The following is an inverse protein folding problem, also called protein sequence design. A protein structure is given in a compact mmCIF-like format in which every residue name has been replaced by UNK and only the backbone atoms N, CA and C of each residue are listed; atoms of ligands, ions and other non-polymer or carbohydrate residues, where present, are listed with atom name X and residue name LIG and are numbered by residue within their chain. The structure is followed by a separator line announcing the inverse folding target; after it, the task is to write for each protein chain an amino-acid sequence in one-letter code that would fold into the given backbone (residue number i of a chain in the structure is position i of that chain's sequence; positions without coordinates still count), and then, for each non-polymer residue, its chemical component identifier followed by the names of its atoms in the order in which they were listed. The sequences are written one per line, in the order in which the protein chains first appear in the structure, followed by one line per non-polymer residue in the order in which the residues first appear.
data_IF_803423361426
#
_entry.id   IF_803423361426
#
_cell.length_a   1.000
_cell.length_b   1.000
_cell.length_c   1.000
_cell.angle_alpha   90.00
_cell.angle_beta   90.00
_cell.angle_gamma   90.00
#
_symmetry.space_group_name_H-M   'P 1'
#
loop_
_entity.id
_entity.type
_entity.pdbx_description
1 polymer ?
#
# COMPACT_ATOMS: atom_id res chain seq x y z
N UNK A 1 -57.86 40.05 17.31
CA UNK A 1 -56.97 39.08 17.70
C UNK A 1 -55.80 39.85 16.41
N UNK A 2 -54.82 40.73 17.31
CA UNK A 2 -53.90 41.53 16.50
C UNK A 2 -52.65 40.59 16.07
N UNK A 3 -52.10 41.07 14.80
CA UNK A 3 -51.65 40.56 14.35
C UNK A 3 -49.74 40.62 14.90
N UNK A 4 -49.14 40.03 14.95
CA UNK A 4 -47.61 40.08 15.65
C UNK A 4 -46.64 39.83 14.70
N UNK A 5 -46.44 39.56 13.68
CA UNK A 5 -45.64 39.59 12.64
C UNK A 5 -44.43 40.77 12.67
N UNK A 6 -44.04 40.65 13.50
CA UNK A 6 -42.53 41.87 13.54
C UNK A 6 -41.96 41.79 12.75
N UNK A 7 -41.73 43.49 12.46
CA UNK A 7 -41.07 43.93 11.51
C UNK A 7 -39.46 43.79 11.61
N UNK A 8 -39.24 42.85 12.35
CA UNK A 8 -37.75 42.65 12.67
C UNK A 8 -36.97 40.92 12.16
N UNK A 9 -37.62 40.44 11.16
CA UNK A 9 -37.46 38.88 10.32
C UNK A 9 -36.62 39.99 9.33
N UNK A 10 -37.11 40.98 8.96
CA UNK A 10 -36.42 40.94 7.73
C UNK A 10 -35.08 41.82 7.25
N UNK A 11 -34.86 41.91 8.90
CA UNK A 11 -33.42 42.89 8.77
C UNK A 11 -32.00 41.66 8.98
N UNK A 12 -32.57 40.25 9.73
CA UNK A 12 -31.91 39.57 9.60
C UNK A 12 -31.23 38.96 8.53
N UNK A 13 -32.63 39.01 7.28
CA UNK A 13 -32.66 37.93 6.50
C UNK A 13 -31.44 38.61 5.12
N UNK A 14 -31.75 40.14 5.06
CA UNK A 14 -31.04 41.43 4.35
C UNK A 14 -29.61 41.19 4.95
N UNK A 15 -29.02 40.86 6.45
CA UNK A 15 -27.90 40.25 6.50
C UNK A 15 -27.31 39.21 6.29
N UNK A 16 -27.98 38.03 6.23
CA UNK A 16 -27.51 37.02 5.63
C UNK A 16 -27.09 36.72 4.58
N UNK A 17 -27.89 37.42 3.81
CA UNK A 17 -28.06 37.45 2.28
C UNK A 17 -26.53 38.09 1.35
N UNK A 18 -26.29 39.54 2.44
CA UNK A 18 -24.97 40.31 2.25
C UNK A 18 -23.69 39.45 2.76
N UNK A 19 -23.74 38.30 3.86
CA UNK A 19 -22.43 37.89 4.11
C UNK A 19 -22.69 36.56 3.33
N UNK A 20 -23.85 36.01 2.38
CA UNK A 20 -23.27 35.00 1.71
C UNK A 20 -22.63 36.04 0.38
N UNK A 21 -22.83 36.49 -0.05
CA UNK A 21 -22.19 37.12 -1.32
C UNK A 21 -20.58 37.58 -0.82
N UNK A 22 -20.57 38.03 0.50
CA UNK A 22 -19.57 38.52 0.87
C UNK A 22 -18.34 37.34 1.21
N UNK A 23 -18.72 36.06 1.92
CA UNK A 23 -17.86 34.86 1.82
C UNK A 23 -17.87 33.86 0.20
N UNK A 24 -18.57 33.89 -0.37
CA UNK A 24 -18.77 33.79 -2.54
C UNK A 24 -17.38 34.41 -2.68
N UNK A 25 -17.51 35.56 -2.22
CA UNK A 25 -16.44 36.78 -3.07
C UNK A 25 -15.33 36.62 -2.45
N UNK A 26 -15.33 36.43 -1.71
CA UNK A 26 -13.66 35.94 -0.78
C UNK A 26 -13.33 34.38 -0.93
N UNK A 27 -14.14 32.97 -1.39
CA UNK A 27 -13.64 31.71 -1.76
C UNK A 27 -13.38 32.18 -2.96
N UNK A 28 -13.83 33.20 -4.17
CA UNK A 28 -13.85 33.31 -5.79
C UNK A 28 -12.32 33.90 -6.02
N UNK A 29 -12.03 34.73 -5.15
CA UNK A 29 -10.82 34.91 -4.87
C UNK A 29 -9.56 34.64 -5.06
N UNK A 30 -9.73 34.01 -4.18
CA UNK A 30 -8.55 32.89 -3.96
C UNK A 30 -8.49 31.32 -4.51
N UNK A 31 -9.68 31.15 -5.88
CA UNK A 31 -9.29 30.44 -6.83
C UNK A 31 -8.62 30.87 -8.10
N UNK A 32 -7.42 31.71 -7.42
CA UNK A 32 -6.08 31.37 -8.29
C UNK A 32 -5.53 30.08 -8.03
N UNK A 33 -6.19 29.38 -9.67
CA UNK A 33 -5.60 28.29 -9.96
C UNK A 33 -3.78 28.56 -9.43
N UNK A 34 -3.16 27.53 -8.72
CA UNK A 34 -1.62 27.54 -8.55
C UNK A 34 -1.51 26.88 -9.74
N UNK A 35 -0.94 27.26 -11.24
CA UNK A 35 -0.41 26.84 -12.22
C UNK A 35 0.87 26.47 -12.62
N UNK A 36 1.60 26.62 -11.32
CA UNK A 36 2.77 25.82 -11.29
C UNK A 36 2.62 24.74 -10.42
N UNK A 37 1.76 23.38 -10.96
CA UNK A 37 1.88 22.23 -10.84
C UNK A 37 3.10 21.90 -11.97
N UNK A 38 4.34 21.29 -11.77
CA UNK A 38 5.48 20.89 -12.91
C UNK A 38 4.93 19.47 -13.71
N UNK A 39 3.88 18.89 -13.09
CA UNK A 39 3.56 17.55 -13.98
C UNK A 39 1.91 17.35 -14.85
N UNK A 40 1.25 18.83 -15.19
CA UNK A 40 0.58 18.26 -15.63
C UNK A 40 0.41 19.70 -17.15
N UNK A 41 1.18 19.21 -18.09
CA UNK A 41 1.46 19.38 -19.32
C UNK A 41 -0.08 18.72 -20.23
N UNK A 42 -1.14 18.96 -21.26
CA UNK A 42 -1.53 18.02 -21.76
C UNK A 42 -0.88 17.15 -22.72
N UNK A 43 0.41 17.36 -23.09
CA UNK A 43 1.37 16.67 -23.68
C UNK A 43 2.29 14.98 -22.82
N UNK A 44 2.02 15.04 -21.77
CA UNK A 44 1.82 14.00 -20.20
C UNK A 44 0.72 13.60 -20.58
N UNK A 45 -0.30 13.63 -20.75
CA UNK A 45 -1.47 13.12 -20.46
C UNK A 45 -2.26 12.52 -22.82
N UNK A 46 -1.33 13.21 -23.19
CA UNK A 46 -1.60 12.33 -24.51
C UNK A 46 -0.58 11.30 -24.95
N UNK A 47 0.65 11.15 -23.88
CA UNK A 47 2.13 10.07 -24.32
C UNK A 47 1.39 9.20 -23.54
N UNK A 48 0.78 9.63 -21.69
CA UNK A 48 0.06 8.43 -21.49
C UNK A 48 -1.04 7.50 -21.83
N UNK A 49 -1.95 8.16 -22.61
CA UNK A 49 -3.32 7.50 -23.50
C UNK A 49 -2.15 6.64 -24.89
N UNK A 50 -1.31 7.55 -25.33
CA UNK A 50 -1.01 6.44 -26.22
C UNK A 50 -0.34 5.16 -26.18
N UNK A 51 0.55 5.18 -24.79
CA UNK A 51 1.71 4.29 -24.22
C UNK A 51 0.35 3.31 -23.51
N UNK A 52 -0.88 3.31 -22.68
CA UNK A 52 -1.70 2.73 -22.85
C UNK A 52 -2.54 1.87 -23.77
N UNK A 53 -2.45 2.55 -24.62
CA UNK A 53 -3.18 1.90 -26.03
C UNK A 53 -2.22 0.81 -26.94
N UNK A 54 -0.92 1.74 -26.54
CA UNK A 54 -0.21 0.89 -27.47
C UNK A 54 0.17 -0.65 -26.35
N UNK A 55 0.16 -0.61 -25.08
CA UNK A 55 0.54 -1.73 -23.92
C UNK A 55 -0.82 -2.47 -24.77
N UNK A 56 -2.03 -2.15 -24.66
CA UNK A 56 -3.54 -2.74 -24.90
C UNK A 56 -3.06 -3.44 -26.29
N UNK A 57 -2.62 -2.88 -27.77
CA UNK A 57 -2.48 -3.13 -28.47
C UNK A 57 -1.41 -4.27 -28.95
N UNK A 58 -0.21 -4.43 -28.12
CA UNK A 58 0.70 -5.18 -28.21
C UNK A 58 0.39 -6.61 -27.64
N UNK A 59 -0.64 -6.69 -26.69
CA UNK A 59 -1.11 -7.57 -25.73
C UNK A 59 -2.04 -8.20 -26.58
N UNK A 60 -2.74 -7.56 -27.22
CA UNK A 60 -3.69 -7.87 -28.00
C UNK A 60 -2.97 -8.68 -29.20
N UNK A 61 -2.11 -8.25 -30.19
CA UNK A 61 -1.91 -8.95 -31.31
C UNK A 61 -1.09 -10.20 -31.01
N UNK A 62 -0.39 -10.19 -30.02
CA UNK A 62 0.46 -11.33 -29.29
C UNK A 62 -0.32 -12.42 -29.11
N UNK A 63 -1.82 -12.27 -28.93
CA UNK A 63 -3.19 -13.68 -28.99
C UNK A 63 -4.09 -13.33 -29.99
N UNK A 64 -3.65 -12.88 -30.80
CA UNK A 64 -4.63 -12.44 -31.77
C UNK A 64 -5.57 -12.36 -31.46
N UNK A 65 -6.07 -11.52 -30.30
CA UNK A 65 -7.11 -10.82 -30.31
C UNK A 65 -7.75 -9.53 -30.32
N UNK A 66 -9.06 -9.14 -31.05
CA UNK A 66 -9.84 -8.47 -31.34
C UNK A 66 -10.29 -8.04 -29.97
N UNK A 67 -9.60 -5.99 -29.67
CA UNK A 67 -10.42 -5.46 -28.68
C UNK A 67 -11.60 -4.92 -29.23
N UNK A 68 -11.85 -4.78 -30.41
CA UNK A 68 -13.07 -3.99 -30.87
C UNK A 68 -14.16 -4.46 -30.46
N UNK A 69 -14.36 -5.89 -30.21
CA UNK A 69 -15.79 -6.44 -29.90
C UNK A 69 -15.86 -7.02 -28.15
N UNK A 70 -14.69 -6.17 -27.68
CA UNK A 70 -15.24 -6.04 -26.51
C UNK A 70 -15.24 -4.79 -25.34
N UNK A 71 -16.14 -5.07 -23.99
CA UNK A 71 -16.31 -4.17 -23.56
C UNK A 71 -15.40 -3.52 -22.75
N UNK A 72 -14.25 -2.76 -22.81
CA UNK A 72 -13.38 -2.12 -21.52
C UNK A 72 -14.31 -1.79 -20.65
N UNK A 73 -14.09 -2.63 -19.31
CA UNK A 73 -14.62 -2.16 -18.15
C UNK A 73 -14.15 -0.80 -17.43
N UNK A 74 -14.71 0.54 -16.99
CA UNK A 74 -14.63 1.32 -16.18
C UNK A 74 -14.10 0.46 -14.78
N UNK A 75 -12.67 0.89 -13.89
CA UNK A 75 -12.54 0.02 -13.09
C UNK A 75 -13.46 0.91 -11.75
N UNK A 76 -13.21 2.23 -11.86
CA UNK A 76 -13.58 2.83 -10.94
C UNK A 76 -15.19 3.04 -10.87
N UNK A 77 -16.06 2.45 -11.59
CA UNK A 77 -17.36 1.90 -11.39
C UNK A 77 -17.87 0.59 -10.73
N UNK A 78 -16.30 -0.42 -10.97
CA UNK A 78 -16.21 -1.56 -10.07
C UNK A 78 -16.77 -1.03 -8.45
N UNK A 79 -15.51 -0.10 -8.07
CA UNK A 79 -15.39 0.27 -6.71
C UNK A 79 -16.90 0.85 -6.12
N UNK A 80 -17.44 1.33 -6.96
CA UNK A 80 -18.70 2.46 -6.48
C UNK A 80 -19.47 1.33 -6.27
N UNK A 81 -19.14 -0.14 -7.20
CA UNK A 81 -20.26 -1.03 -6.87
C UNK A 81 -20.05 -2.64 -6.11
N UNK A 82 -18.92 -2.08 -5.45
CA UNK A 82 -18.31 -3.14 -4.98
C UNK A 82 -19.22 -4.31 -3.66
N UNK A 83 -20.04 -3.90 -3.26
CA UNK A 83 -20.83 -4.51 -2.73
C UNK A 83 -21.86 -5.72 -3.61
N UNK A 84 -22.12 -5.26 -4.72
CA UNK A 84 -22.45 -6.27 -5.62
C UNK A 84 -22.08 -7.54 -5.81
N UNK A 85 -22.41 -8.58 -5.94
CA UNK A 85 -21.32 -9.74 -5.79
C UNK A 85 -20.94 -9.92 -7.23
N UNK A 86 -21.33 -9.69 -8.81
CA UNK A 86 -20.88 -9.54 -9.59
C UNK A 86 -19.99 -8.69 -9.84
N UNK A 87 -19.71 -7.60 -9.21
CA UNK A 87 -18.67 -6.50 -9.36
C UNK A 87 -17.66 -6.69 -8.32
N UNK A 88 -17.75 -6.82 -6.78
CA UNK A 88 -17.18 -8.02 -5.83
C UNK A 88 -16.28 -8.63 -6.46
N UNK A 89 -16.76 -9.89 -7.27
CA UNK A 89 -16.04 -11.19 -7.62
C UNK A 89 -15.17 -10.90 -8.42
N UNK A 90 -15.62 -9.54 -9.40
CA UNK A 90 -14.41 -9.40 -10.56
C UNK A 90 -13.54 -8.49 -9.77
N UNK A 91 -13.39 -7.98 -8.81
CA UNK A 91 -12.41 -6.93 -7.98
C UNK A 91 -11.39 -7.60 -7.70
N UNK A 92 -12.45 -9.20 -7.38
CA UNK A 92 -11.28 -9.99 -6.45
C UNK A 92 -10.28 -10.85 -7.37
N UNK A 93 -11.05 -11.20 -8.63
CA UNK A 93 -10.22 -11.40 -9.89
C UNK A 93 -8.98 -10.32 -10.17
N UNK A 94 -9.94 -9.24 -10.43
CA UNK A 94 -8.41 -8.19 -10.62
C UNK A 94 -7.42 -7.91 -9.70
N UNK A 95 -7.71 -8.34 -8.32
CA UNK A 95 -6.93 -8.00 -7.23
C UNK A 95 -5.76 -9.06 -7.39
N UNK A 96 -6.90 -10.51 -7.44
CA UNK A 96 -5.32 -11.30 -7.63
C UNK A 96 -4.47 -11.40 -9.08
N UNK A 97 -4.67 -11.08 -10.14
CA UNK A 97 -3.81 -10.55 -10.89
C UNK A 97 -3.01 -9.28 -11.24
N UNK A 98 -3.07 -8.89 -9.60
CA UNK A 98 -2.57 -7.74 -9.14
C UNK A 98 -1.40 -8.19 -8.37
N UNK A 99 -1.69 -9.14 -7.22
CA UNK A 99 -0.99 -9.56 -6.54
C UNK A 99 0.38 -10.41 -7.44
N UNK A 100 0.30 -11.02 -8.71
CA UNK A 100 1.33 -11.28 -9.49
C UNK A 100 2.10 -10.61 -10.43
N UNK A 101 1.97 -8.93 -9.56
CA UNK A 101 2.77 -8.03 -10.95
C UNK A 101 3.76 -7.89 -9.94
N UNK A 102 4.88 -7.55 -10.66
CA UNK A 102 5.95 -6.89 -10.21
C UNK A 102 6.16 -5.32 -10.65
N UNK A 103 7.30 -5.07 -9.96
CA UNK A 103 7.58 -4.03 -10.20
C UNK A 103 7.88 -3.46 -11.73
N UNK A 104 7.43 -2.21 -11.80
CA UNK A 104 7.36 -1.87 -13.67
C UNK A 104 6.53 -2.44 -14.57
N UNK A 105 5.69 -3.60 -13.85
CA UNK A 105 4.31 -3.90 -14.23
C UNK A 105 3.73 -3.21 -14.72
N UNK A 106 2.49 -2.99 -15.91
CA UNK A 106 1.51 -2.18 -16.11
C UNK A 106 0.32 -3.04 -15.93
N UNK A 107 -0.66 -1.58 -15.07
CA UNK A 107 -1.74 -1.96 -14.30
C UNK A 107 -2.93 -2.98 -14.98
N UNK A 108 -3.27 -3.65 -14.98
CA UNK A 108 -4.18 -4.70 -15.51
C UNK A 108 -5.47 -4.02 -16.25
N UNK A 109 -5.88 -4.19 -17.36
CA UNK A 109 -6.94 -3.71 -17.67
C UNK A 109 -8.01 -5.19 -18.02
N UNK A 110 -9.31 -4.83 -17.87
CA UNK A 110 -10.21 -5.92 -17.67
C UNK A 110 -11.25 -5.35 -19.21
N UNK A 111 -11.51 -6.72 -19.96
CA UNK A 111 -12.51 -6.81 -21.22
C UNK A 111 -13.19 -7.42 -21.08
N UNK A 112 -14.80 -6.90 -21.31
CA UNK A 112 -15.88 -8.48 -21.45
C UNK A 112 -16.27 -8.82 -22.65
N UNK A 113 -17.00 -9.84 -22.63
CA UNK A 113 -17.19 -10.18 -24.17
C UNK A 113 -19.28 -9.38 -24.20
N UNK A 114 -19.79 -9.26 -25.36
CA UNK A 114 -21.21 -9.09 -25.13
C UNK A 114 -22.17 -9.82 -24.17
N UNK A 115 -21.96 -10.83 -23.92
CA UNK A 115 -22.79 -11.94 -23.43
C UNK A 115 -22.87 -11.46 -21.61
N UNK A 116 -21.83 -10.57 -21.06
CA UNK A 116 -21.25 -10.10 -20.18
C UNK A 116 -21.20 -10.85 -19.13
N UNK A 117 -20.63 -12.34 -19.65
CA UNK A 117 -20.70 -13.79 -18.64
C UNK A 117 -19.27 -14.15 -18.78
N UNK A 118 -18.54 -13.88 -19.63
CA UNK A 118 -17.31 -14.17 -19.63
C UNK A 118 -16.05 -12.99 -20.64
N UNK A 119 -15.34 -12.87 -20.28
CA UNK A 119 -14.23 -11.93 -20.53
C UNK A 119 -12.40 -12.04 -20.99
N UNK A 120 -11.66 -11.03 -20.73
CA UNK A 120 -10.32 -11.55 -20.30
C UNK A 120 -9.79 -10.51 -19.66
N UNK A 121 -8.58 -10.32 -18.64
CA UNK A 121 -8.03 -9.70 -18.25
C UNK A 121 -6.30 -9.46 -18.65
N UNK A 122 -6.13 -8.83 -19.15
CA UNK A 122 -4.81 -8.42 -19.87
C UNK A 122 -3.95 -7.84 -19.07
N UNK A 123 -2.76 -8.54 -18.89
CA UNK A 123 -1.59 -7.99 -18.10
C UNK A 123 0.30 -8.04 -18.48
N UNK A 124 0.73 -6.67 -18.61
CA UNK A 124 2.09 -6.89 -18.85
C UNK A 124 3.01 -7.19 -17.78
N UNK A 125 3.77 -7.68 -17.69
CA UNK A 125 5.07 -7.54 -16.82
C UNK A 125 5.80 -6.38 -17.22
N UNK A 126 7.06 -6.00 -16.28
CA UNK A 126 8.09 -5.03 -16.72
C UNK A 126 9.27 -5.65 -17.05
N UNK A 127 8.82 -7.04 -17.31
CA UNK A 127 9.90 -7.76 -18.50
C UNK A 127 9.55 -7.74 -19.90
N UNK A 128 8.11 -7.19 -20.19
CA UNK A 128 7.75 -7.03 -21.30
C UNK A 128 6.82 -8.56 -21.45
N UNK A 129 6.99 -9.58 -20.89
CA UNK A 129 6.04 -10.63 -20.92
C UNK A 129 4.52 -10.57 -20.54
N UNK A 130 3.97 -10.49 -21.67
CA UNK A 130 1.56 -10.29 -21.85
C UNK A 130 1.45 -11.43 -21.37
N UNK A 131 0.11 -11.50 -20.48
CA UNK A 131 -0.58 -12.13 -19.80
C UNK A 131 -1.96 -12.16 -20.09
N UNK A 132 -2.58 -13.02 -20.73
CA UNK A 132 -4.23 -13.19 -21.10
C UNK A 132 -4.99 -14.31 -20.26
N UNK A 133 -5.38 -13.40 -18.85
CA UNK A 133 -6.55 -14.35 -18.26
C UNK A 133 -7.90 -14.34 -18.71
N UNK A 134 -8.43 -15.56 -19.36
CA UNK A 134 -9.78 -15.66 -19.57
C UNK A 134 -10.59 -16.00 -18.34
N UNK A 135 -11.67 -14.79 -18.10
CA UNK A 135 -12.05 -15.17 -17.04
C UNK A 135 -13.58 -15.50 -17.50
N UNK A 136 -14.42 -16.10 -16.54
CA UNK A 136 -15.99 -16.27 -16.73
C UNK A 136 -16.78 -16.75 -15.30
N UNK A 137 -17.90 -15.80 -15.68
CA UNK A 137 -18.90 -15.68 -14.42
C UNK A 137 -20.00 -16.73 -14.35
N UNK A 138 -19.63 -17.58 -13.42
CA UNK A 138 -20.49 -18.56 -12.62
C UNK A 138 -20.59 -18.32 -11.16
N UNK A 139 -21.87 -17.80 -10.66
CA UNK A 139 -22.06 -17.26 -9.62
C UNK A 139 -20.70 -16.78 -8.76
N UNK A 140 -20.25 -16.04 -9.76
CA UNK A 140 -18.78 -15.23 -9.39
C UNK A 140 -17.98 -15.69 -10.31
N UNK A 141 -17.15 -14.28 -10.34
CA UNK A 141 -16.09 -14.28 -11.52
C UNK A 141 -15.05 -15.40 -11.01
N UNK A 142 -14.24 -16.04 -11.92
CA UNK A 142 -12.99 -16.43 -12.02
C UNK A 142 -12.29 -16.81 -12.87
N UNK A 143 -10.73 -16.96 -12.72
CA UNK A 143 -9.81 -17.26 -13.83
C UNK A 143 -10.13 -18.48 -14.67
N UNK A 144 -10.62 -18.86 -15.40
CA UNK A 144 -10.78 -20.20 -16.27
C UNK A 144 -9.45 -20.36 -17.14
N UNK A 145 -8.43 -19.73 -17.55
CA UNK A 145 -7.69 -19.75 -18.17
C UNK A 145 -6.30 -18.55 -17.91
N UNK A 146 -5.36 -19.34 -18.09
CA UNK A 146 -3.93 -17.90 -18.17
C UNK A 146 -2.87 -18.27 -19.24
N UNK A 147 -3.16 -17.80 -20.66
CA UNK A 147 -1.87 -17.72 -21.31
C UNK A 147 -0.84 -16.76 -21.17
N UNK A 148 0.78 -16.91 -21.25
CA UNK A 148 1.49 -16.09 -21.47
C UNK A 148 2.31 -16.18 -22.88
N UNK A 149 2.73 -14.93 -23.53
CA UNK A 149 3.06 -14.77 -24.57
C UNK A 149 4.56 -13.55 -24.49
N UNK A 150 5.75 -13.73 -24.86
CA UNK A 150 6.70 -12.57 -24.89
C UNK A 150 6.28 -11.58 -25.78
N UNK A 151 5.76 -10.60 -25.22
CA UNK A 151 5.76 -9.48 -26.28
C UNK A 151 6.68 -8.47 -26.30
N UNK A 152 6.15 -7.23 -27.19
CA UNK A 152 7.26 -5.87 -27.11
C UNK A 152 7.71 -5.96 -25.54
N UNK A 153 9.39 -5.76 -25.51
CA UNK A 153 9.52 -5.15 -24.02
C UNK A 153 9.20 -3.73 -23.86
N UNK A 154 8.82 -3.44 -23.13
CA UNK A 154 8.30 -2.37 -22.14
C UNK A 154 9.66 -1.30 -22.38
N UNK A 155 9.77 -0.64 -23.32
CA UNK A 155 10.79 0.77 -23.40
C UNK A 155 9.66 1.94 -22.49
N UNK A 156 10.22 1.51 -20.89
CA UNK A 156 9.92 2.72 -20.50
C UNK A 156 10.54 3.65 -20.91
N UNK A 157 10.02 4.46 -21.63
CA UNK A 157 10.54 5.63 -21.86
C UNK A 157 10.61 6.93 -20.54
N UNK A 158 10.85 6.12 -19.40
CA UNK A 158 10.88 6.65 -18.51
C UNK A 158 12.38 7.53 -18.66
N UNK A 159 12.60 9.06 -18.61
CA UNK A 159 13.33 9.46 -18.48
C UNK A 159 14.43 9.75 -17.62
N UNK A 160 13.93 8.62 -16.55
CA UNK A 160 14.30 8.01 -15.68
C UNK A 160 14.45 6.64 -14.82
N UNK A 161 14.74 5.71 -15.93
CA UNK A 161 15.29 4.34 -15.76
C UNK A 161 16.39 4.68 -15.50
N UNK A 162 16.89 5.58 -14.49
CA UNK A 162 18.58 6.87 -13.72
C UNK A 162 19.27 5.24 -13.47
N UNK A 163 20.29 4.82 -14.28
CA UNK A 163 21.86 4.22 -13.34
C UNK A 163 22.15 4.46 -12.16
N UNK A 164 20.68 4.88 -11.50
CA UNK A 164 20.99 5.45 -10.09
C UNK A 164 21.27 3.94 -9.04
N UNK A 165 22.62 4.04 -8.29
CA UNK A 165 22.74 3.23 -7.58
C UNK A 165 22.12 3.22 -6.32
N UNK A 166 21.77 2.28 -5.40
CA UNK A 166 21.03 2.80 -3.89
C UNK A 166 21.87 1.87 -3.09
N UNK A 167 21.98 2.43 -1.75
CA UNK A 167 22.40 1.64 -0.95
C UNK A 167 21.57 2.17 0.46
N UNK A 168 22.30 1.19 1.66
CA UNK A 168 21.71 0.78 2.87
C UNK A 168 22.21 2.54 3.32
N UNK A 169 22.06 3.46 4.33
CA UNK A 169 22.22 4.75 4.59
C UNK A 169 23.65 4.25 5.48
N UNK A 170 24.51 4.94 5.77
CA UNK A 170 26.34 5.09 6.60
C UNK A 170 25.30 5.59 7.71
N UNK A 171 25.99 5.11 8.84
CA UNK A 171 25.69 5.04 10.25
C UNK A 171 25.56 6.76 10.21
N UNK A 172 25.99 8.02 9.77
CA UNK A 172 26.73 9.57 10.11
C UNK A 172 25.07 9.88 9.30
N UNK A 173 24.59 9.20 8.05
CA UNK A 173 23.63 9.80 7.10
C UNK A 173 22.32 8.95 8.40
N UNK A 174 22.19 8.13 8.93
CA UNK A 174 21.20 7.39 9.72
C UNK A 174 21.12 8.09 11.12
N UNK A 175 21.73 8.56 11.58
CA UNK A 175 21.86 9.73 12.81
C UNK A 175 21.32 11.09 12.65
N UNK A 176 21.78 11.52 11.74
CA UNK A 176 21.36 12.99 10.72
C UNK A 176 20.03 12.76 10.62
N UNK A 177 19.44 11.78 10.33
CA UNK A 177 18.02 11.58 9.49
C UNK A 177 17.50 11.51 11.26
N UNK A 178 17.67 10.76 11.76
CA UNK A 178 17.25 10.41 13.35
C UNK A 178 16.50 12.09 13.37
N UNK A 179 17.81 12.63 13.95
CA UNK A 179 17.72 13.68 14.80
C UNK A 179 16.95 14.73 14.28
N UNK A 180 16.96 14.73 12.60
CA UNK A 180 16.22 15.82 12.23
C UNK A 180 14.93 15.62 12.29
N UNK A 181 14.41 14.14 12.49
CA UNK A 181 13.04 14.11 12.19
C UNK A 181 12.35 13.50 13.74
N UNK A 182 13.06 13.35 14.55
CA UNK A 182 12.98 13.29 16.42
C UNK A 182 12.64 12.39 16.28
N UNK A 183 13.03 10.98 15.65
CA UNK A 183 12.80 9.90 15.96
C UNK A 183 13.68 8.78 16.60
N UNK A 184 13.12 8.29 17.78
CA UNK A 184 13.91 7.50 18.63
C UNK A 184 13.66 6.12 18.08
N UNK A 185 14.73 5.26 17.65
CA UNK A 185 14.68 4.11 17.53
C UNK A 185 14.44 2.93 18.18
N UNK A 186 13.71 1.92 18.04
CA UNK A 186 13.71 0.31 18.90
C UNK A 186 14.49 -0.19 18.01
N UNK A 187 14.70 -0.54 16.98
CA UNK A 187 15.91 -1.23 16.43
C UNK A 187 15.97 -1.02 14.70
N UNK A 188 16.87 -1.15 13.87
CA UNK A 188 17.81 -0.35 12.79
C UNK A 188 17.79 -2.41 12.41
N UNK A 189 17.80 -2.03 11.03
CA UNK A 189 18.08 -2.89 10.33
C UNK A 189 18.76 -3.08 9.00
N UNK A 190 19.86 -3.05 8.43
CA UNK A 190 19.87 -2.84 6.96
C UNK A 190 19.51 -4.23 6.58
N UNK A 191 18.93 -4.02 5.09
CA UNK A 191 18.21 -5.20 4.37
C UNK A 191 18.48 -5.16 3.24
N UNK A 192 19.94 -5.58 2.04
CA UNK A 192 19.80 -5.06 0.83
C UNK A 192 20.54 -3.45 0.84
N UNK A 193 19.77 -2.78 -0.15
CA UNK A 193 20.01 -1.63 -0.68
C UNK A 193 19.11 -0.17 0.67
N UNK A 194 18.70 -0.88 1.39
CA UNK A 194 17.86 -0.24 2.27
C UNK A 194 17.95 -0.15 3.78
N UNK A 195 17.87 0.44 4.47
CA UNK A 195 18.07 0.50 6.13
C UNK A 195 16.62 0.87 6.37
N UNK A 196 16.25 0.00 7.25
CA UNK A 196 14.67 0.01 7.85
C UNK A 196 14.94 0.26 9.69
N UNK A 197 14.28 1.37 9.93
CA UNK A 197 14.10 1.82 11.37
C UNK A 197 12.86 1.49 11.95
N UNK A 198 12.58 1.04 13.14
CA UNK A 198 11.32 0.53 13.67
C UNK A 198 11.18 1.49 14.65
N UNK A 199 9.94 2.18 14.80
CA UNK A 199 9.86 2.95 15.71
C UNK A 199 8.53 3.32 16.19
N UNK A 200 8.40 4.28 17.27
CA UNK A 200 7.21 4.31 18.04
C UNK A 200 6.63 5.77 18.30
N UNK A 201 5.69 6.02 17.68
CA UNK A 201 4.94 7.27 17.61
C UNK A 201 3.91 7.84 17.95
N UNK A 202 3.29 8.86 19.18
CA UNK A 202 2.37 9.30 19.70
C UNK A 202 1.06 9.73 18.36
N UNK A 203 -0.16 9.17 18.79
CA UNK A 203 -1.32 9.37 17.68
C UNK A 203 -1.17 10.82 18.03
N UNK A 204 -0.96 11.51 18.98
CA UNK A 204 -1.16 12.93 18.54
C UNK A 204 0.06 13.66 17.80
N UNK A 205 0.91 12.67 17.35
CA UNK A 205 2.00 13.73 16.13
C UNK A 205 1.47 13.24 14.84
N UNK A 206 0.38 12.19 15.09
CA UNK A 206 -0.06 11.72 13.04
C UNK A 206 -0.31 12.60 12.71
N UNK A 207 -0.46 13.18 11.26
CA UNK A 207 -1.58 13.72 10.55
C UNK A 207 -2.76 13.47 10.75
N UNK A 208 -3.84 14.30 10.37
CA UNK A 208 -5.35 14.42 10.71
C UNK A 208 -6.09 13.33 9.91
N UNK A 209 -5.29 12.54 8.56
CA UNK A 209 -6.03 11.43 7.91
C UNK A 209 -5.64 10.06 8.44
N UNK A 210 -4.74 10.44 9.02
CA UNK A 210 -3.94 9.09 9.86
C UNK A 210 -4.81 8.73 11.19
N UNK A 211 -4.72 9.83 11.72
CA UNK A 211 -5.41 9.82 13.17
C UNK A 211 -6.94 9.62 13.26
N UNK A 212 -7.39 9.49 11.58
CA UNK A 212 -8.99 8.98 11.57
C UNK A 212 -9.07 7.47 11.45
N UNK A 213 -8.28 7.33 11.08
CA UNK A 213 -7.82 5.50 11.05
C UNK A 213 -7.39 4.78 11.96
N UNK A 214 -6.74 5.47 13.12
CA UNK A 214 -6.01 4.73 14.52
C UNK A 214 -7.35 5.06 15.54
N UNK A 215 -7.92 4.26 15.98
CA UNK A 215 -9.02 4.06 17.40
C UNK A 215 -8.15 5.26 18.33
N UNK A 216 -9.03 5.67 19.15
CA UNK A 216 -8.34 6.79 20.37
C UNK A 216 -8.08 5.87 21.23
N UNK A 217 -8.53 4.53 21.65
CA UNK A 217 -7.46 3.76 22.17
C UNK A 217 -6.06 3.52 22.36
N UNK A 218 -6.25 3.80 21.17
CA UNK A 218 -4.18 3.10 20.14
C UNK A 218 -3.46 4.63 20.78
N UNK A 219 -2.89 4.52 22.12
CA UNK A 219 -1.98 6.42 22.16
C UNK A 219 -0.65 6.22 21.51
N UNK A 220 -0.09 5.44 21.38
CA UNK A 220 1.26 5.28 20.46
C UNK A 220 0.79 3.95 19.29
N UNK A 221 1.34 4.36 18.33
CA UNK A 221 1.55 3.39 17.15
C UNK A 221 3.32 2.92 16.42
N UNK A 222 3.50 2.22 16.59
CA UNK A 222 4.62 1.08 15.82
C UNK A 222 4.73 1.21 14.17
N UNK A 223 5.82 1.81 13.88
CA UNK A 223 6.12 2.44 12.01
C UNK A 223 7.10 1.80 12.34
N UNK A 224 7.56 1.16 10.55
CA UNK A 224 8.63 1.08 10.17
C UNK A 224 8.58 2.02 9.39
N UNK A 225 10.10 2.50 8.72
CA UNK A 225 10.76 3.56 7.68
C UNK A 225 11.54 2.74 7.10
N UNK A 226 11.72 3.04 5.70
CA UNK A 226 12.73 2.32 5.01
C UNK A 226 12.97 3.62 4.25
N UNK A 227 14.46 3.49 4.27
CA UNK A 227 15.35 4.62 3.90
C UNK A 227 16.47 4.09 3.13
N UNK A 228 16.89 5.03 2.21
CA UNK A 228 17.96 4.30 1.55
C UNK A 228 18.82 5.77 0.95
N UNK A 229 19.94 5.35 0.54
CA UNK A 229 20.71 6.96 -0.05
C UNK A 229 21.35 6.35 -1.66
N UNK A 230 20.84 7.45 -2.54
CA UNK A 230 21.54 7.73 -4.03
C UNK A 230 23.01 7.89 -3.94
N UNK A 231 23.39 7.41 -4.99
CA UNK A 231 24.47 7.58 -5.11
C UNK A 231 25.54 9.38 -5.06
N UNK A 232 24.31 10.33 -5.10
CA UNK A 232 24.93 11.40 -4.47
C UNK A 232 25.11 11.32 -2.68
N UNK A 233 24.50 10.55 -2.18
CA UNK A 233 24.08 10.61 -1.01
C UNK A 233 23.28 10.84 -0.61
N UNK A 234 22.13 11.92 -1.31
CA UNK A 234 20.98 11.97 -1.00
C UNK A 234 20.01 10.96 -0.36
N UNK A 235 19.16 10.93 1.24
CA UNK A 235 18.27 10.26 1.77
C UNK A 235 17.19 10.44 0.95
N UNK A 236 16.78 8.93 0.46
CA UNK A 236 15.21 8.71 0.03
C UNK A 236 14.43 8.09 1.15
N UNK A 237 13.62 8.61 1.26
CA UNK A 237 12.44 7.76 2.34
C UNK A 237 11.33 6.95 1.25
N UNK A 238 11.37 5.85 1.37
CA UNK A 238 11.08 4.90 0.55
C UNK A 238 9.61 4.34 0.72
N UNK A 239 9.24 5.03 1.85
CA UNK A 239 8.09 4.60 2.44
C UNK A 239 8.37 4.12 4.18
N UNK A 240 7.21 2.67 4.73
CA UNK A 240 7.22 2.03 5.04
C UNK A 240 5.86 2.66 5.85
N UNK A 241 4.99 1.20 6.54
CA UNK A 241 3.67 1.48 7.20
C UNK A 241 3.46 1.44 8.84
N UNK A 242 2.86 1.50 8.95
CA UNK A 242 2.02 0.36 9.67
C UNK A 242 1.11 -0.55 10.02
N UNK A 243 1.55 -1.55 10.53
CA UNK A 243 1.08 -3.39 10.45
C UNK A 243 -0.43 -3.21 10.84
N UNK A 244 -0.83 -4.09 10.90
CA UNK A 244 -2.01 -4.65 11.05
C UNK A 244 -2.11 -5.14 12.72
N UNK A 245 -1.25 -5.33 13.35
CA UNK A 245 -1.36 -5.43 14.93
C UNK A 245 -0.20 -4.15 15.26
N UNK A 246 -0.08 -2.70 15.56
CA UNK A 246 0.56 -2.35 15.04
C UNK A 246 0.41 -1.11 16.89
N UNK A 247 -0.56 -1.41 17.74
CA UNK A 247 -0.41 -0.82 18.93
C UNK A 247 0.35 -2.00 20.10
N UNK A 248 0.38 -0.67 21.18
CA UNK A 248 1.38 -1.22 22.29
C UNK A 248 0.35 -1.77 23.85
N UNK A 249 -1.20 -1.77 23.29
CA UNK A 249 -2.11 -2.67 24.23
C UNK A 249 -2.17 -3.79 23.76
N UNK A 250 -1.58 -4.63 22.80
CA UNK A 250 -1.34 -6.00 22.30
C UNK A 250 -0.05 -6.98 23.30
N UNK A 251 0.11 -7.85 23.70
CA UNK A 251 1.38 -8.30 24.31
C UNK A 251 2.32 -8.37 23.38
N UNK A 252 1.99 -8.15 21.99
CA UNK A 252 2.58 -8.63 20.86
C UNK A 252 2.28 -7.90 19.52
N UNK A 253 3.48 -6.76 19.31
CA UNK A 253 3.08 -5.68 18.00
C UNK A 253 3.35 -6.81 16.64
N UNK A 254 3.03 -7.23 16.09
CA UNK A 254 3.72 -7.71 14.46
C UNK A 254 3.18 -6.84 13.03
N UNK A 255 3.78 -6.45 12.45
CA UNK A 255 3.56 -6.16 11.13
C UNK A 255 4.60 -7.11 9.80
N UNK A 256 4.08 -6.96 8.75
CA UNK A 256 4.90 -7.63 7.73
C UNK A 256 4.86 -6.33 6.49
N UNK A 257 6.37 -6.33 5.66
CA UNK A 257 6.10 -5.69 4.63
C UNK A 257 6.79 -6.47 3.89
N UNK A 258 6.32 -6.21 2.28
CA UNK A 258 6.47 -6.81 1.71
C UNK A 258 6.62 -5.97 0.31
N UNK A 259 7.38 -5.48 -0.43
CA UNK A 259 7.22 -4.89 -1.88
C UNK A 259 8.31 -4.87 -2.67
N UNK A 260 8.31 -4.49 -3.97
CA UNK A 260 9.28 -4.27 -4.71
C UNK A 260 9.51 -2.92 -5.31
N UNK A 261 10.59 -1.89 -5.60
CA UNK A 261 10.58 -0.83 -6.07
C UNK A 261 11.56 -0.37 -7.28
N UNK A 262 11.64 0.69 -7.77
CA UNK A 262 13.04 0.95 -8.59
C UNK A 262 14.38 0.60 -7.53
N UNK A 263 14.36 0.66 -6.62
CA UNK A 263 15.56 0.31 -5.61
C UNK A 263 15.66 -0.85 -5.48
N UNK A 264 14.96 -2.26 -5.64
CA UNK A 264 14.52 -3.74 -5.89
C UNK A 264 13.90 -4.14 -4.98
N UNK A 265 13.84 -5.30 -4.33
CA UNK A 265 13.02 -5.90 -3.62
C UNK A 265 13.76 -5.49 -1.90
N UNK A 266 12.27 -5.59 -1.44
CA UNK A 266 12.63 -5.70 0.30
C UNK A 266 11.61 -6.47 1.13
N UNK A 267 11.63 -7.54 2.12
CA UNK A 267 10.62 -8.24 2.62
C UNK A 267 11.47 -8.52 4.20
N UNK A 268 10.70 -7.74 4.91
CA UNK A 268 10.46 -7.95 6.51
C UNK A 268 9.66 -8.11 7.14
N UNK A 269 9.20 -8.87 8.48
CA UNK A 269 8.47 -8.62 9.76
C UNK A 269 8.86 -8.11 10.74
N UNK A 270 8.18 -7.28 11.29
CA UNK A 270 8.49 -6.57 12.67
C UNK A 270 7.73 -7.18 13.52
N UNK A 271 8.73 -7.28 14.86
CA UNK A 271 7.86 -7.85 16.21
C UNK A 271 8.23 -6.68 17.26
N UNK A 272 7.37 -6.86 17.65
CA UNK A 272 7.57 -5.76 19.56
C UNK A 272 7.27 -6.61 20.30
N UNK A 273 7.97 -7.23 21.53
CA UNK A 273 7.22 -7.63 22.64
C UNK A 273 6.95 -6.83 23.51
N UNK A 274 5.26 -6.12 23.72
CA UNK A 274 5.12 -5.36 24.29
C UNK A 274 4.70 -5.41 26.06
N UNK A 275 4.62 -6.92 26.31
CA UNK A 275 4.14 -7.51 27.74
C UNK A 275 5.69 -8.33 28.24
N UNK A 276 5.60 -7.75 29.58
CA UNK A 276 7.06 -7.82 30.09
C UNK A 276 7.54 -9.18 30.50
N UNK A 277 6.19 -10.21 31.08
CA UNK A 277 6.74 -11.37 31.53
C UNK A 277 6.58 -11.49 30.10
N UNK A 278 6.48 -12.15 29.38
CA UNK A 278 7.17 -12.75 27.91
C UNK A 278 8.23 -12.40 27.55
N UNK A 279 8.35 -11.33 27.78
CA UNK A 279 9.87 -10.68 27.12
C UNK A 279 10.80 -10.91 27.96
N UNK A 280 10.60 -11.40 29.48
CA UNK A 280 11.73 -11.75 30.53
C UNK A 280 12.01 -13.74 30.00
N UNK A 281 10.85 -13.81 29.55
CA UNK A 281 11.25 -15.72 29.41
C UNK A 281 11.51 -15.99 27.85
N UNK A 282 11.51 -14.71 27.05
CA UNK A 282 11.73 -15.05 25.74
C UNK A 282 12.87 -15.48 25.91
N UNK A 283 13.17 -16.35 24.73
CA UNK A 283 14.22 -16.49 23.91
C UNK A 283 15.30 -16.54 22.68
N UNK A 284 13.35 -16.69 21.58
CA UNK A 284 13.61 -17.14 20.23
C UNK A 284 12.36 -16.18 19.96
N UNK A 285 12.31 -15.40 18.69
CA UNK A 285 10.88 -15.11 17.90
C UNK A 285 11.17 -15.88 16.68
N UNK A 286 10.28 -16.48 16.08
CA UNK A 286 10.35 -17.14 14.79
C UNK A 286 8.83 -16.65 14.29
N UNK A 287 9.72 -15.66 13.30
CA UNK A 287 8.04 -15.58 11.55
C UNK A 287 7.79 -16.90 11.14
N UNK A 288 6.67 -17.42 10.75
CA UNK A 288 6.32 -18.24 9.69
C UNK A 288 5.81 -17.79 8.67
N UNK A 289 5.54 -18.16 7.54
CA UNK A 289 5.51 -17.57 6.19
C UNK A 289 4.68 -18.90 5.42
N UNK A 290 4.02 -18.33 4.20
CA UNK A 290 3.87 -19.54 3.44
C UNK A 290 4.74 -20.20 2.93
N UNK A 291 4.43 -21.56 2.73
CA UNK A 291 5.36 -22.25 2.25
C UNK A 291 6.21 -22.74 2.66
N UNK A 292 6.15 -23.07 4.18
CA UNK A 292 6.40 -23.72 5.43
C UNK A 292 7.88 -23.02 5.35
N UNK A 293 8.05 -21.18 4.84
CA UNK A 293 9.04 -20.85 5.01
C UNK A 293 9.35 -19.99 6.73
N UNK A 294 10.54 -20.42 7.23
CA UNK A 294 10.30 -19.90 8.73
C UNK A 294 11.44 -19.10 9.07
N UNK A 295 11.42 -18.05 9.60
CA UNK A 295 12.99 -16.96 9.94
C UNK A 295 12.93 -17.49 11.99
N UNK A 296 14.01 -17.17 12.12
CA UNK A 296 13.99 -17.01 13.84
C UNK A 296 15.48 -16.35 14.03
N UNK A 297 14.65 -15.71 15.01
CA UNK A 297 15.57 -14.56 15.61
C UNK A 297 15.76 -14.70 17.16
N UNK A 298 17.05 -14.47 17.50
CA UNK A 298 17.33 -14.47 18.87
C UNK A 298 16.41 -13.13 19.99
N UNK A 299 16.07 -13.31 21.21
CA UNK A 299 15.84 -12.50 21.51
C UNK A 299 16.77 -11.46 22.40
N UNK A 300 18.14 -11.82 22.86
CA UNK A 300 19.32 -11.12 22.93
C UNK A 300 18.85 -9.95 23.92
N UNK A 301 18.14 -9.73 24.96
CA UNK A 301 17.51 -8.66 26.06
C UNK A 301 16.90 -7.31 25.54
N UNK A 302 16.77 -7.55 23.36
CA UNK A 302 15.82 -6.73 22.54
C UNK A 302 14.77 -6.58 22.95
N UNK A 303 13.43 -6.23 22.94
CA UNK A 303 12.12 -6.04 22.82
C UNK A 303 11.33 -5.69 21.51
N UNK A 304 12.26 -5.49 20.57
CA UNK A 304 12.12 -5.07 19.41
C UNK A 304 12.94 -5.27 17.53
N UNK A 305 12.19 -6.12 17.08
CA UNK A 305 12.86 -7.00 15.70
C UNK A 305 12.35 -6.52 14.58
N UNK A 306 13.29 -6.52 13.66
CA UNK A 306 13.39 -6.20 12.00
C UNK A 306 13.63 -7.70 12.08
N UNK A 307 12.99 -8.66 11.00
CA UNK A 307 13.58 -9.51 10.74
C UNK A 307 13.28 -10.00 9.09
N UNK A 308 14.61 -9.75 8.45
CA UNK A 308 14.28 -9.90 6.73
C UNK A 308 13.87 -11.42 6.38
N UNK A 309 13.29 -10.48 5.08
CA UNK A 309 12.85 -12.22 3.92
C UNK A 309 13.27 -11.93 2.93
N UNK A 310 14.13 -12.49 2.39
CA UNK A 310 14.44 -12.64 0.87
C UNK A 310 13.67 -12.98 -0.49
N UNK A 311 12.52 -12.80 -0.18
CA UNK A 311 11.90 -13.95 -0.68
C UNK A 311 10.72 -13.47 -1.16
N UNK A 312 10.59 -12.55 -2.42
CA UNK A 312 9.08 -12.29 -2.72
C UNK A 312 8.00 -12.79 -2.56
N UNK A 313 6.29 -11.98 -2.53
CA UNK A 313 5.00 -12.58 -2.32
C UNK A 313 5.12 -13.78 -1.53
N UNK A 314 5.81 -14.23 -0.83
CA UNK A 314 5.41 -14.61 0.81
C UNK A 314 4.44 -13.86 1.92
N UNK A 315 3.73 -14.37 2.07
CA UNK A 315 2.59 -13.96 3.17
C UNK A 315 3.13 -14.18 4.53
N UNK A 316 3.27 -13.66 5.71
CA UNK A 316 3.39 -14.02 7.30
C UNK A 316 1.91 -14.09 7.72
N UNK A 317 2.20 -16.40 7.95
CA UNK A 317 1.21 -16.22 8.36
C UNK A 317 0.99 -16.58 9.88
N UNK A 318 2.12 -16.88 10.88
CA UNK A 318 2.07 -16.82 12.06
C UNK A 318 3.77 -16.22 12.86
N UNK A 319 3.45 -15.99 14.18
CA UNK A 319 4.70 -15.16 14.74
C UNK A 319 4.66 -15.77 15.89
N UNK A 320 5.45 -16.55 16.38
CA UNK A 320 5.53 -17.74 17.54
C UNK A 320 7.09 -17.17 18.50
N UNK A 321 7.19 -16.79 20.02
CA UNK A 321 7.87 -16.81 20.90
C UNK A 321 8.12 -17.99 21.42
N UNK A 322 9.30 -18.27 22.08
CA UNK A 322 10.02 -19.30 22.39
C UNK A 322 10.57 -19.08 23.53
N UNK A 323 10.40 -19.73 25.06
CA UNK A 323 11.85 -19.76 25.76
C UNK A 323 12.88 -20.99 25.24
N UNK A 324 14.34 -20.70 26.08
CA UNK A 324 14.71 -21.27 26.12
C UNK A 324 15.00 -23.17 25.49
N UNK A 325 13.83 -23.71 26.44
CA UNK A 325 13.90 -24.96 26.09
C UNK A 325 12.66 -24.97 25.16
N UNK A 326 12.30 -24.39 24.28
CA UNK A 326 11.45 -24.59 23.38
C UNK A 326 9.87 -23.87 23.64
N UNK A 327 9.54 -23.75 25.00
CA UNK A 327 8.43 -23.91 25.09
C UNK A 327 7.88 -22.46 25.02
N UNK A 328 6.35 -22.52 23.95
CA UNK A 328 5.81 -21.45 23.54
C UNK A 328 5.03 -20.61 24.30
N UNK A 329 5.50 -19.10 24.79
CA UNK A 329 4.72 -18.41 25.37
C UNK A 329 4.42 -17.34 24.44
N UNK A 330 4.10 -17.32 23.28
CA UNK A 330 3.35 -16.43 22.65
C UNK A 330 2.96 -17.12 21.10
N UNK A 331 1.67 -17.42 20.61
CA UNK A 331 1.56 -17.59 19.44
C UNK A 331 0.43 -16.39 18.77
N UNK A 332 0.81 -16.15 17.82
CA UNK A 332 0.06 -14.72 17.41
C UNK A 332 -1.73 -15.55 17.03
N UNK A 333 -1.49 -16.98 15.86
CA UNK A 333 -2.52 -17.14 15.53
C UNK A 333 -3.56 -17.94 16.70
N UNK A 334 -3.28 -18.22 18.13
CA UNK A 334 -3.93 -18.65 19.26
C UNK A 334 -4.42 -17.33 19.70
N UNK A 335 -3.46 -16.40 19.58
CA UNK A 335 -4.34 -15.52 20.42
C UNK A 335 -5.37 -14.73 19.88
N UNK A 336 -5.23 -14.19 18.16
CA UNK A 336 -6.14 -13.73 17.52
C UNK A 336 -7.45 -14.69 17.73
N UNK A 337 -6.91 -15.45 17.53
CA UNK A 337 -8.68 -16.99 17.68
C UNK A 337 -9.16 -16.52 19.10
N UNK A 338 -8.79 -16.57 20.37
CA UNK A 338 -9.17 -16.03 21.60
C UNK A 338 -9.62 -15.03 21.61
N UNK A 339 -9.28 -13.94 20.98
CA UNK A 339 -10.01 -12.29 21.08
C UNK A 339 -10.63 -11.99 19.52
N UNK A 340 -11.07 -12.96 18.92
CA UNK A 340 -11.77 -12.61 17.56
C UNK A 340 -11.53 -11.71 16.43
N UNK A 341 -9.62 -11.96 16.37
CA UNK A 341 -9.29 -11.05 15.23
C UNK A 341 -8.54 -11.87 13.83
N UNK A 342 -9.78 -13.10 13.37
CA UNK A 342 -9.46 -14.04 12.48
C UNK A 342 -9.24 -13.08 11.01
#
# INVERSE_FOLDING_TARGET
MISLFSKYSYRWFALLIALIIVFGSVLLTNFKTSTNSPYSSQETIVKSSNFKQDVAKDIANSFNLSLEDLNKVDEKQLYDQQEEPYASSLLNVLNQVREDQDYGSIAPSIYLKQDGKSGYITAKMGDGTNYLYTIAYNQGWAIVKTDSVQGKAIALNNPGGSNKTYSSLSEAQLQKYLKENSISPLAVQNIGKYTVVLYKTAREELSDPEKTLVPESILKLTKAIELSSDQDGNIINTGGGSGDDNSDIVPVSIAYHNHESEQGYIGFSTVIINNFDILKNAYSVKCCYENNITTTTLVDNHNAFIIPLQLKKVKLINVIISDKDGKVLFDNNEWSKKHGFE
#
